data_IF_481594555610
#
_entry.id   IF_481594555610
#
_cell.length_a   1.000
_cell.length_b   1.000
_cell.length_c   1.000
_cell.angle_alpha   90.00
_cell.angle_beta   90.00
_cell.angle_gamma   90.00
#
_symmetry.space_group_name_H-M   'P 1'
#
loop_
_entity.id
_entity.type
_entity.pdbx_description
1 polymer ?
#
# COMPACT_ATOMS: atom_id res chain seq x y z
N UNK A 1 -15.41 -44.30 52.62
CA UNK A 1 -14.80 -44.43 51.65
C UNK A 1 -15.64 -43.64 50.20
N UNK A 2 -15.75 -42.30 51.10
CA UNK A 2 -16.40 -40.57 50.45
C UNK A 2 -15.36 -39.98 50.28
N UNK A 3 -14.22 -40.15 51.11
CA UNK A 3 -13.37 -38.55 51.09
C UNK A 3 -12.50 -39.16 49.52
N UNK A 4 -12.46 -39.70 48.95
CA UNK A 4 -11.29 -39.73 47.93
C UNK A 4 -11.93 -39.08 46.37
N UNK A 5 -13.53 -39.81 46.15
CA UNK A 5 -14.18 -38.38 45.16
C UNK A 5 -13.91 -37.14 45.49
N UNK A 6 -14.23 -36.72 46.18
CA UNK A 6 -14.26 -35.03 46.83
C UNK A 6 -12.94 -34.45 46.75
N UNK A 7 -11.97 -34.84 46.68
CA UNK A 7 -10.55 -34.82 46.78
C UNK A 7 -10.20 -34.54 45.01
N UNK A 8 -10.39 -35.59 44.51
CA UNK A 8 -10.43 -35.61 42.84
C UNK A 8 -11.17 -34.43 41.88
N UNK A 9 -12.34 -34.66 42.34
CA UNK A 9 -13.16 -33.65 42.04
C UNK A 9 -12.56 -32.39 42.25
N UNK A 10 -11.81 -31.48 43.15
CA UNK A 10 -11.83 -30.29 43.54
C UNK A 10 -10.24 -29.89 42.92
N UNK A 11 -9.54 -30.99 42.92
CA UNK A 11 -8.47 -31.08 41.88
C UNK A 11 -8.77 -31.02 40.54
N UNK A 12 -9.81 -31.68 39.68
CA UNK A 12 -10.01 -31.62 38.55
C UNK A 12 -10.79 -30.20 38.15
N UNK A 13 -11.12 -29.72 39.07
CA UNK A 13 -12.06 -28.32 39.07
C UNK A 13 -10.83 -27.21 39.17
N UNK A 14 -9.55 -27.55 40.10
CA UNK A 14 -8.96 -26.28 40.23
C UNK A 14 -7.59 -26.22 38.38
N UNK A 15 -7.54 -27.60 38.49
CA UNK A 15 -6.99 -27.65 37.11
C UNK A 15 -7.87 -27.29 35.92
N UNK A 16 -8.55 -27.58 35.80
CA UNK A 16 -9.61 -26.84 34.74
C UNK A 16 -9.90 -25.20 34.89
N UNK A 17 -10.23 -24.72 35.98
CA UNK A 17 -10.05 -23.32 35.99
C UNK A 17 -8.40 -22.92 36.27
N UNK A 18 -7.69 -23.36 36.41
CA UNK A 18 -6.53 -22.92 35.72
C UNK A 18 -5.82 -23.00 34.39
N UNK A 19 -6.15 -23.83 33.48
CA UNK A 19 -6.16 -24.05 32.53
C UNK A 19 -7.29 -22.91 31.64
N UNK A 20 -8.04 -22.31 31.86
CA UNK A 20 -8.93 -21.72 31.53
C UNK A 20 -8.60 -20.21 31.26
N UNK A 21 -7.79 -19.94 32.94
CA UNK A 21 -7.46 -18.39 32.90
C UNK A 21 -6.58 -18.18 32.29
N UNK A 22 -5.50 -19.49 32.30
CA UNK A 22 -4.25 -19.29 31.65
C UNK A 22 -4.04 -19.32 30.60
N UNK A 23 -5.37 -20.14 29.40
CA UNK A 23 -5.52 -19.91 27.88
C UNK A 23 -5.89 -18.51 27.81
N UNK A 24 -6.98 -17.86 28.41
CA UNK A 24 -7.90 -16.17 28.50
C UNK A 24 -6.55 -15.83 28.41
N UNK A 25 -5.61 -15.32 29.51
CA UNK A 25 -4.36 -14.87 29.89
C UNK A 25 -3.32 -14.85 28.82
N UNK A 26 -2.95 -16.05 28.32
CA UNK A 26 -2.25 -16.01 27.04
C UNK A 26 -2.91 -15.36 25.73
N UNK A 27 -3.88 -15.73 25.49
CA UNK A 27 -4.60 -14.47 24.58
C UNK A 27 -4.70 -13.25 25.13
N UNK A 28 -4.62 -13.08 25.52
CA UNK A 28 -4.27 -11.45 26.42
C UNK A 28 -3.31 -10.60 25.63
N UNK A 29 -2.05 -11.86 26.29
CA UNK A 29 -0.76 -11.43 26.40
C UNK A 29 -0.16 -11.40 24.92
N UNK A 30 -1.02 -12.27 23.78
CA UNK A 30 -0.72 -12.00 22.63
C UNK A 30 -1.13 -10.94 22.03
N UNK A 31 -2.04 -10.11 21.87
CA UNK A 31 -2.90 -9.22 21.29
C UNK A 31 -2.18 -7.61 21.10
N UNK A 32 -1.00 -7.42 22.30
CA UNK A 32 -0.37 -6.15 22.30
C UNK A 32 0.94 -6.50 21.18
N UNK A 33 0.81 -7.97 21.04
CA UNK A 33 2.59 -8.41 20.23
C UNK A 33 2.01 -8.14 18.51
N UNK A 34 0.59 -9.06 18.45
CA UNK A 34 -0.55 -8.64 17.01
C UNK A 34 -0.69 -7.57 17.00
N UNK A 35 -0.81 -6.55 17.88
CA UNK A 35 -1.48 -5.44 17.43
C UNK A 35 -0.22 -4.59 16.72
N UNK A 36 1.23 -4.51 17.51
CA UNK A 36 2.47 -3.94 17.14
C UNK A 36 3.28 -4.60 15.27
N UNK A 37 2.64 -5.65 14.90
CA UNK A 37 2.97 -5.74 13.41
C UNK A 37 2.02 -5.28 12.87
N UNK A 38 0.57 -4.64 13.32
CA UNK A 38 -0.29 -3.85 12.14
C UNK A 38 0.63 -2.58 11.44
N UNK A 39 0.20 -2.41 10.65
CA UNK A 39 1.00 -1.01 9.96
C UNK A 39 0.34 0.64 10.82
N UNK A 40 1.72 1.03 11.07
CA UNK A 40 1.07 2.67 11.77
C UNK A 40 0.25 3.31 10.96
N UNK A 41 -0.62 4.05 11.15
CA UNK A 41 -1.98 5.26 10.10
C UNK A 41 -1.04 5.88 9.48
N UNK A 42 0.73 6.57 9.99
CA UNK A 42 1.47 6.88 9.18
C UNK A 42 1.38 6.08 7.96
N UNK A 43 2.02 5.18 8.34
CA UNK A 43 2.37 4.00 7.21
C UNK A 43 1.09 3.50 6.07
N UNK A 44 -0.09 3.59 6.73
CA UNK A 44 -1.33 3.39 5.32
C UNK A 44 -1.35 4.86 5.04
N UNK A 45 -1.46 6.15 5.90
CA UNK A 45 -1.81 7.07 5.01
C UNK A 45 -0.30 7.49 3.48
N UNK A 46 0.88 7.10 4.27
CA UNK A 46 1.50 7.62 3.14
C UNK A 46 1.40 6.06 1.81
N UNK A 47 0.50 5.54 1.78
CA UNK A 47 0.25 4.47 0.66
C UNK A 47 -1.00 5.11 0.09
N UNK A 48 -2.01 6.22 0.48
CA UNK A 48 -3.05 6.46 0.09
C UNK A 48 -3.06 7.66 -1.11
N UNK A 49 -3.94 7.22 -1.72
CA UNK A 49 -4.17 8.29 -3.35
C UNK A 49 -4.11 9.48 -3.06
N UNK A 50 -3.14 10.33 -3.47
CA UNK A 50 -3.01 12.15 -3.34
C UNK A 50 -3.98 12.70 -4.66
N UNK A 51 -4.96 13.26 -4.20
CA UNK A 51 -5.70 14.48 -5.08
C UNK A 51 -4.75 15.39 -5.18
N UNK A 52 -4.33 15.93 -6.85
CA UNK A 52 -3.65 17.04 -7.04
C UNK A 52 -4.13 17.99 -7.68
N UNK A 53 -4.48 19.43 -7.96
CA UNK A 53 -5.02 20.17 -8.80
C UNK A 53 -4.38 20.39 -10.39
N UNK A 54 -4.48 20.07 -11.36
CA UNK A 54 -3.65 19.98 -12.52
C UNK A 54 -3.83 20.99 -13.71
N UNK A 55 -4.84 21.81 -12.79
CA UNK A 55 -5.43 23.21 -13.61
C UNK A 55 -4.85 24.46 -13.91
N UNK A 56 -3.92 24.55 -12.64
CA UNK A 56 -3.00 25.57 -12.32
C UNK A 56 -1.48 25.52 -13.08
N UNK A 57 -1.62 24.03 -13.85
CA UNK A 57 -0.19 24.18 -14.20
C UNK A 57 -0.02 24.30 -15.65
N UNK A 58 0.66 25.30 -16.02
CA UNK A 58 1.10 26.47 -17.30
C UNK A 58 1.12 25.12 -18.31
N UNK A 59 1.07 25.07 -19.62
CA UNK A 59 1.83 24.47 -20.58
C UNK A 59 2.90 24.72 -20.59
N UNK A 60 4.06 23.53 -20.62
CA UNK A 60 5.35 23.85 -20.29
C UNK A 60 5.91 23.88 -18.77
N UNK A 61 5.07 23.83 -17.94
CA UNK A 61 5.68 23.85 -16.51
C UNK A 61 5.77 22.37 -16.21
N UNK A 62 5.75 22.27 -15.06
CA UNK A 62 5.82 21.18 -14.21
C UNK A 62 5.69 21.17 -12.53
N UNK A 63 4.94 20.48 -12.02
CA UNK A 63 4.58 20.22 -10.37
C UNK A 63 5.29 19.35 -9.77
N UNK A 64 5.95 19.39 -8.81
CA UNK A 64 6.40 18.12 -8.34
C UNK A 64 5.43 17.41 -7.01
N UNK A 65 5.64 16.79 -6.73
CA UNK A 65 4.55 16.42 -5.34
C UNK A 65 4.92 14.90 -4.83
N UNK A 66 5.48 15.18 -3.72
CA UNK A 66 5.59 13.56 -3.10
C UNK A 66 4.76 12.57 -2.78
N UNK A 67 4.97 11.27 -3.29
CA UNK A 67 4.05 10.37 -2.77
C UNK A 67 4.46 9.13 -2.42
N UNK A 68 4.19 8.53 -1.70
CA UNK A 68 5.18 7.40 -0.77
C UNK A 68 6.68 7.43 -0.95
N UNK A 69 6.87 8.87 0.02
CA UNK A 69 8.32 9.09 -0.06
C UNK A 69 9.25 9.22 -0.94
N UNK A 70 8.75 9.46 -2.62
CA UNK A 70 9.23 9.47 -4.15
C UNK A 70 8.81 10.65 -4.41
N UNK A 71 9.37 12.13 -4.84
CA UNK A 71 8.91 12.41 -5.71
C UNK A 71 8.43 12.37 -7.10
N UNK A 72 7.29 12.65 -7.58
CA UNK A 72 6.79 12.63 -8.61
C UNK A 72 6.33 13.87 -9.39
N UNK A 73 6.74 13.77 -10.77
CA UNK A 73 6.73 14.60 -11.20
C UNK A 73 5.65 14.91 -12.34
N UNK A 74 5.09 15.90 -12.39
CA UNK A 74 3.62 16.19 -13.27
C UNK A 74 3.94 17.27 -14.07
N UNK A 75 3.98 17.07 -15.63
CA UNK A 75 4.59 18.09 -16.29
C UNK A 75 3.21 18.33 -17.50
N UNK A 76 3.07 18.78 -17.85
CA UNK A 76 1.80 19.75 -19.03
C UNK A 76 2.60 19.57 -20.15
N UNK A 77 2.61 18.90 -20.95
CA UNK A 77 2.96 18.60 -22.31
C UNK A 77 2.73 19.74 -23.04
N UNK A 78 3.53 20.67 -23.95
CA UNK A 78 3.07 21.46 -24.87
C UNK A 78 2.86 20.56 -25.96
N UNK A 79 2.15 21.24 -27.33
CA UNK A 79 2.05 20.67 -28.43
C UNK A 79 3.22 20.47 -29.12
N UNK A 80 4.59 20.80 -29.03
CA UNK A 80 6.05 20.68 -29.70
C UNK A 80 6.55 19.76 -28.58
N UNK A 81 6.05 19.25 -27.74
CA UNK A 81 6.93 18.83 -27.14
C UNK A 81 6.43 17.21 -27.52
N UNK A 82 4.83 17.03 -27.96
CA UNK A 82 3.60 15.70 -28.45
C UNK A 82 4.14 15.64 -29.40
N UNK A 83 4.81 16.41 -30.32
CA UNK A 83 5.29 16.58 -31.55
C UNK A 83 6.55 15.59 -31.69
N UNK A 84 7.67 16.01 -30.59
CA UNK A 84 9.09 15.44 -30.68
C UNK A 84 8.54 13.93 -30.10
N UNK A 85 8.04 13.73 -29.11
CA UNK A 85 7.94 12.27 -28.78
C UNK A 85 7.66 11.15 -29.99
N UNK A 86 6.64 11.67 -30.40
CA UNK A 86 6.00 11.27 -31.96
C UNK A 86 7.03 10.68 -33.02
N UNK A 87 7.90 11.89 -33.46
CA UNK A 87 9.37 11.74 -34.06
C UNK A 87 10.67 11.26 -33.46
N UNK A 88 10.64 11.20 -32.14
CA UNK A 88 12.10 10.82 -31.41
C UNK A 88 11.88 9.16 -31.26
N UNK A 89 11.75 8.32 -31.76
CA UNK A 89 10.85 6.66 -31.77
C UNK A 89 12.59 6.15 -31.78
N UNK A 90 13.62 6.39 -32.62
CA UNK A 90 14.80 5.81 -32.83
C UNK A 90 15.56 5.49 -31.76
N UNK A 91 15.31 6.34 -30.86
CA UNK A 91 16.50 6.90 -29.68
C UNK A 91 15.72 6.50 -27.83
N UNK A 92 14.39 5.57 -28.78
CA UNK A 92 13.80 4.72 -26.92
C UNK A 92 13.71 3.30 -27.30
N UNK A 93 14.03 2.80 -26.65
CA UNK A 93 14.30 1.34 -25.73
C UNK A 93 12.84 0.61 -26.45
N UNK A 94 11.44 1.26 -26.55
CA UNK A 94 10.59 0.50 -26.63
C UNK A 94 9.49 2.01 -27.19
N UNK A 95 9.42 1.91 -28.12
CA UNK A 95 9.23 3.03 -29.32
C UNK A 95 7.55 2.84 -29.04
N UNK A 96 7.28 1.82 -28.81
CA UNK A 96 5.55 1.11 -29.03
C UNK A 96 4.71 1.20 -28.10
N UNK A 97 5.67 1.41 -27.24
CA UNK A 97 5.28 0.77 -25.72
C UNK A 97 4.81 -0.78 -25.47
N UNK A 98 5.40 -1.58 -26.26
CA UNK A 98 5.02 -3.25 -25.98
C UNK A 98 5.14 -3.80 -24.96
N UNK A 99 5.79 -3.33 -24.15
CA UNK A 99 6.49 -4.31 -22.93
C UNK A 99 5.73 -3.74 -21.81
N UNK A 100 5.62 -4.81 -20.97
CA UNK A 100 4.87 -4.66 -19.82
C UNK A 100 4.98 -3.68 -18.50
N UNK A 101 5.72 -3.00 -18.80
CA UNK A 101 6.04 -1.94 -17.92
C UNK A 101 5.41 -0.90 -17.04
N UNK A 102 4.51 -0.78 -18.00
CA UNK A 102 3.39 0.15 -17.74
C UNK A 102 1.70 -0.51 -17.37
N UNK A 103 1.15 -0.12 -16.50
CA UNK A 103 -0.95 -0.57 -16.77
C UNK A 103 -1.52 -0.33 -18.06
N UNK A 104 -2.16 -1.10 -18.42
CA UNK A 104 -2.80 -1.40 -20.06
C UNK A 104 -3.21 -0.36 -20.24
N UNK A 105 -3.95 0.57 -19.22
CA UNK A 105 -4.22 2.19 -19.80
C UNK A 105 -3.53 3.09 -20.67
N UNK A 106 -2.14 2.44 -19.75
CA UNK A 106 -0.91 3.91 -20.11
C UNK A 106 -0.09 2.89 -21.26
N UNK A 107 -0.61 2.12 -21.96
CA UNK A 107 0.38 1.35 -23.19
C UNK A 107 0.21 2.17 -24.29
N UNK A 108 0.66 2.77 -24.57
CA UNK A 108 0.68 4.14 -25.60
C UNK A 108 1.78 4.86 -25.70
N UNK A 109 2.10 5.59 -27.44
CA UNK A 109 3.11 6.10 -27.41
C UNK A 109 3.54 7.17 -26.48
N UNK A 110 2.60 7.34 -25.64
CA UNK A 110 2.68 8.84 -24.90
C UNK A 110 2.87 8.46 -23.11
N UNK A 111 2.75 7.24 -23.05
CA UNK A 111 3.03 6.31 -21.86
C UNK A 111 1.81 7.03 -20.96
N UNK A 112 1.10 7.91 -21.10
CA UNK A 112 -0.09 7.79 -20.39
C UNK A 112 -1.41 8.13 -20.75
N UNK A 113 -2.30 8.57 -19.73
CA UNK A 113 -4.02 8.03 -19.82
C UNK A 113 -4.69 9.38 -20.71
N UNK A 114 -3.35 10.95 -20.30
CA UNK A 114 -4.11 12.07 -21.05
C UNK A 114 -2.79 12.12 -21.80
N UNK A 115 -2.25 12.67 -23.33
CA UNK A 115 -0.99 13.37 -23.76
C UNK A 115 -0.97 14.10 -22.95
N UNK A 116 -1.52 15.32 -22.61
CA UNK A 116 -0.89 16.81 -22.00
C UNK A 116 -0.53 16.41 -21.10
N UNK A 117 -0.43 15.20 -20.29
CA UNK A 117 -0.13 14.91 -18.74
C UNK A 117 0.81 13.72 -19.01
#
# INVERSE_FOLDING_TARGET
MSDNNNSSNRRNFLTNVTKVVGGVGAIFAAIPFLSSMSPSEKTKMAGAPIEIDISAIQPGAFKIVEWRGKPVWIVHRTTEMLEKIKNDAEHLADPKSDEEYQPQYAQNKFRSVKPEY
#
